data_IF_571469861680
#
_entry.id   IF_571469861680
#
_cell.length_a   1.000
_cell.length_b   1.000
_cell.length_c   1.000
_cell.angle_alpha   90.00
_cell.angle_beta   90.00
_cell.angle_gamma   90.00
#
_symmetry.space_group_name_H-M   'P 1'
#
loop_
_entity.id
_entity.type
_entity.pdbx_description
1 polymer ?
#
# COMPACT_ATOMS: atom_id res chain seq x y z
N UNK A 1 -8.79 -14.77 20.17
CA UNK A 1 -7.53 -14.22 20.22
C UNK A 1 -8.07 -12.97 19.19
N UNK A 2 -8.28 -11.28 19.72
CA UNK A 2 -8.16 -10.25 19.12
C UNK A 2 -6.86 -9.64 18.39
N UNK A 3 -6.93 -9.97 16.80
CA UNK A 3 -6.06 -9.27 16.35
C UNK A 3 -5.60 -7.98 16.06
N UNK A 4 -4.63 -7.19 16.62
CA UNK A 4 -4.35 -5.68 16.63
C UNK A 4 -4.33 -5.17 15.33
N UNK A 5 -5.22 -4.03 14.97
CA UNK A 5 -4.56 -3.57 13.74
C UNK A 5 -2.59 -2.86 13.34
N UNK A 6 -2.33 -2.70 14.60
CA UNK A 6 -0.15 -2.94 14.57
C UNK A 6 0.16 -3.85 13.56
N UNK A 7 -0.28 -5.30 14.18
CA UNK A 7 -0.06 -6.48 13.83
C UNK A 7 -0.28 -6.36 12.00
N UNK A 8 -1.30 -5.90 11.62
CA UNK A 8 -2.14 -6.13 10.48
C UNK A 8 -1.56 -5.23 9.55
N UNK A 9 -0.73 -4.20 10.25
CA UNK A 9 -0.22 -2.82 9.35
C UNK A 9 1.25 -3.55 9.52
N UNK A 10 1.73 -4.04 10.37
CA UNK A 10 3.62 -4.39 10.48
C UNK A 10 3.51 -5.35 9.51
N UNK A 11 2.70 -6.58 9.24
CA UNK A 11 2.66 -7.19 7.89
C UNK A 11 2.66 -6.70 7.01
N UNK A 12 1.41 -5.92 6.43
CA UNK A 12 1.18 -5.28 5.04
C UNK A 12 2.75 -4.67 4.89
N UNK A 13 3.05 -3.83 6.03
CA UNK A 13 4.66 -2.81 5.75
C UNK A 13 5.32 -3.35 5.01
N UNK A 14 5.80 -4.95 5.46
CA UNK A 14 6.54 -5.94 5.37
C UNK A 14 6.55 -6.44 4.11
N UNK A 15 4.90 -6.82 3.52
CA UNK A 15 4.65 -7.32 2.19
C UNK A 15 5.07 -6.48 1.15
N UNK A 16 4.24 -4.88 1.34
CA UNK A 16 4.55 -4.08 0.14
C UNK A 16 6.05 -3.51 0.12
N UNK A 17 6.92 -3.75 1.19
CA UNK A 17 8.33 -3.67 1.50
C UNK A 17 9.65 -4.91 0.58
N UNK A 18 8.95 -5.88 0.86
CA UNK A 18 9.71 -7.13 -0.26
C UNK A 18 8.75 -6.89 -1.70
N UNK A 19 7.59 -6.59 -1.98
CA UNK A 19 7.03 -6.53 -3.50
C UNK A 19 7.85 -5.61 -3.90
N UNK A 20 8.47 -4.06 -3.27
CA UNK A 20 9.12 -3.39 -3.89
C UNK A 20 10.43 -3.42 -3.62
N UNK A 21 11.14 -4.44 -3.35
CA UNK A 21 12.54 -4.71 -2.84
C UNK A 21 13.12 -3.58 -1.81
N UNK A 22 12.43 -3.14 -0.89
CA UNK A 22 12.92 -2.09 -0.14
C UNK A 22 13.30 -0.37 -1.03
N UNK A 23 12.56 -1.18 -1.93
CA UNK A 23 13.34 0.76 -3.22
C UNK A 23 12.00 1.52 -3.09
N UNK A 24 12.20 2.55 -3.33
CA UNK A 24 11.02 3.56 -3.38
C UNK A 24 10.85 3.43 -5.05
N UNK A 25 9.14 3.24 -5.19
CA UNK A 25 8.64 2.95 -6.14
C UNK A 25 8.39 4.10 -7.06
N UNK A 26 8.72 5.11 -6.77
CA UNK A 26 8.83 6.53 -8.06
C UNK A 26 9.49 5.89 -8.97
N UNK A 27 9.12 6.40 -9.87
CA UNK A 27 10.34 5.88 -11.31
C UNK A 27 11.72 7.03 -10.98
N UNK A 28 13.26 6.32 -11.48
CA UNK A 28 14.12 7.02 -11.39
C UNK A 28 14.28 7.34 -9.69
N UNK A 29 13.99 6.89 -8.70
CA UNK A 29 13.84 7.15 -7.50
C UNK A 29 15.23 6.07 -6.97
N UNK A 30 16.74 6.70 -6.55
CA UNK A 30 17.62 6.15 -5.90
C UNK A 30 17.31 5.62 -4.87
N UNK A 31 16.59 5.71 -3.84
CA UNK A 31 16.25 5.94 -2.24
C UNK A 31 15.53 4.80 -2.08
N UNK A 32 16.68 3.38 -1.00
CA UNK A 32 16.15 2.34 -0.99
C UNK A 32 16.46 2.26 0.76
N UNK A 33 16.00 0.84 1.34
CA UNK A 33 15.82 1.07 2.98
C UNK A 33 14.84 0.30 3.80
N UNK A 34 15.05 -0.11 4.57
CA UNK A 34 14.19 -0.67 5.42
C UNK A 34 13.37 0.73 6.58
N UNK A 35 13.86 1.54 6.39
CA UNK A 35 13.53 2.84 6.89
C UNK A 35 12.38 3.88 6.33
N UNK A 36 12.06 3.30 5.20
CA UNK A 36 11.05 3.98 3.97
C UNK A 36 9.93 3.25 4.69
N UNK A 37 8.72 4.12 4.08
CA UNK A 37 7.61 3.10 4.66
C UNK A 37 6.48 3.23 3.27
N UNK A 38 5.81 2.20 3.75
CA UNK A 38 4.72 2.37 2.28
C UNK A 38 3.24 3.61 2.73
N UNK A 39 2.86 3.91 1.91
CA UNK A 39 1.90 4.61 1.64
C UNK A 39 0.75 3.91 1.56
N UNK A 40 -0.18 4.77 1.95
CA UNK A 40 -1.61 3.68 1.40
C UNK A 40 -2.65 4.74 0.16
N UNK A 41 -2.24 4.28 -0.76
CA UNK A 41 -2.86 5.31 -1.63
C UNK A 41 -4.33 5.85 -1.70
N UNK A 42 -5.27 5.01 -1.16
CA UNK A 42 -6.17 4.82 -0.79
C UNK A 42 -5.97 5.30 1.13
N UNK A 43 -6.94 5.78 1.70
CA UNK A 43 -6.39 5.99 2.97
C UNK A 43 -6.88 5.14 3.73
N UNK A 44 -6.13 4.60 4.79
CA UNK A 44 -6.00 3.92 6.03
C UNK A 44 -7.57 3.77 6.29
N UNK A 45 -8.29 5.29 6.73
CA UNK A 45 -10.11 4.52 7.23
C UNK A 45 -10.64 4.19 6.18
N UNK A 46 -10.00 3.84 4.64
CA UNK A 46 -11.10 2.80 3.85
C UNK A 46 -10.89 1.49 4.42
N UNK A 47 -11.42 1.32 5.25
CA UNK A 47 -11.28 -0.58 6.09
C UNK A 47 -11.01 -1.45 4.63
N UNK A 48 -12.27 -1.48 3.44
CA UNK A 48 -11.66 -2.06 2.46
C UNK A 48 -10.70 -2.75 2.00
N UNK A 49 -9.87 -1.41 1.90
CA UNK A 49 -8.54 -1.62 1.58
C UNK A 49 -7.46 -1.37 2.23
N UNK A 50 -7.52 -1.06 3.79
CA UNK A 50 -6.58 -0.73 4.59
C UNK A 50 -5.22 -1.67 5.05
N UNK A 51 -5.91 -2.77 5.14
CA UNK A 51 -4.81 -4.03 5.25
C UNK A 51 -4.28 -4.54 3.76
N UNK A 52 -4.74 -4.06 2.21
CA UNK A 52 -4.72 -4.68 1.33
C UNK A 52 -2.88 -4.27 0.75
N UNK A 53 -2.08 -5.20 0.61
CA UNK A 53 -1.21 -4.48 0.03
C UNK A 53 -0.78 -4.15 -1.44
N UNK A 54 -1.95 -4.33 -2.21
CA UNK A 54 -1.66 -3.53 -3.31
C UNK A 54 -2.17 -2.23 -3.08
N UNK A 55 -3.15 -1.90 -1.92
CA UNK A 55 -2.97 -0.24 -1.54
C UNK A 55 -2.05 0.03 -1.29
N UNK A 56 -0.57 -0.15 -1.08
CA UNK A 56 0.14 -0.02 -0.12
C UNK A 56 1.03 0.56 -1.81
N UNK A 57 1.97 1.69 -1.71
CA UNK A 57 3.03 2.17 -2.64
C UNK A 57 4.49 1.97 -1.64
N UNK A 58 5.82 1.39 -1.82
CA UNK A 58 6.90 2.08 -0.83
C UNK A 58 7.77 3.35 -1.00
N UNK A 59 7.70 4.20 -0.17
CA UNK A 59 8.32 5.35 -0.94
C UNK A 59 8.99 6.06 -0.22
N UNK A 60 9.91 6.79 0.10
CA UNK A 60 10.90 8.00 0.54
C UNK A 60 10.12 9.23 0.70
N UNK A 61 10.60 9.58 1.78
CA UNK A 61 10.31 10.71 2.31
C UNK A 61 9.71 11.57 1.44
N UNK A 62 10.54 12.30 0.72
CA UNK A 62 10.37 12.97 -0.24
C UNK A 62 9.24 13.19 -1.38
N UNK A 63 9.22 11.43 -1.73
CA UNK A 63 7.77 11.14 -2.59
C UNK A 63 6.55 10.97 -1.98
N UNK A 64 7.12 10.39 -0.47
CA UNK A 64 5.49 10.17 0.45
C UNK A 64 5.22 11.36 0.52
N UNK A 65 5.64 12.10 0.58
CA UNK A 65 4.70 13.49 1.45
C UNK A 65 5.71 15.04 1.42
N UNK A 66 7.42 14.89 1.51
CA UNK A 66 8.02 15.91 1.39
C UNK A 66 8.20 16.94 0.46
N UNK A 67 8.45 16.25 -0.93
CA UNK A 67 8.60 16.82 -2.39
C UNK A 67 7.01 17.25 -2.60
N UNK A 68 6.83 18.46 -3.72
CA UNK A 68 5.39 19.35 -4.54
C UNK A 68 4.94 18.09 -5.04
N UNK A 69 5.50 17.09 -5.98
CA UNK A 69 5.74 16.00 -6.95
C UNK A 69 5.19 14.64 -5.59
N UNK A 70 5.00 14.52 -4.46
CA UNK A 70 4.80 13.77 -3.73
C UNK A 70 2.98 13.14 -3.93
N UNK A 71 3.01 11.93 -3.57
CA UNK A 71 1.76 11.02 -3.16
C UNK A 71 0.54 12.00 -2.17
N UNK A 72 1.16 12.68 -1.10
CA UNK A 72 0.12 13.12 -0.46
C UNK A 72 -0.39 14.47 -1.17
N UNK A 73 0.80 15.80 -2.25
CA UNK A 73 0.62 16.76 -2.45
C UNK A 73 -0.10 16.75 -3.64
N UNK A 74 0.05 15.81 -4.40
CA UNK A 74 -0.15 15.87 -5.84
C UNK A 74 -0.72 14.59 -6.27
N UNK A 75 -1.39 13.89 -5.71
CA UNK A 75 -1.68 12.15 -5.78
C UNK A 75 -1.96 12.01 -7.27
N UNK A 76 -3.18 12.98 -8.10
CA UNK A 76 -3.26 12.86 -9.60
C UNK A 76 -2.14 12.21 -10.22
N UNK A 77 -1.38 13.74 -10.19
CA UNK A 77 -0.16 13.41 -10.91
C UNK A 77 0.69 12.64 -10.42
N UNK A 78 0.79 12.08 -9.30
CA UNK A 78 1.63 11.35 -9.07
C UNK A 78 1.42 9.51 -9.10
N UNK A 79 -0.03 9.50 -9.10
CA UNK A 79 -0.67 8.29 -9.92
C UNK A 79 -0.38 7.90 -11.27
N UNK A 80 -0.44 8.89 -12.09
CA UNK A 80 -0.46 9.41 -13.26
C UNK A 80 0.95 8.84 -14.07
N UNK A 81 2.32 8.93 -13.11
CA UNK A 81 3.48 8.87 -13.09
C UNK A 81 3.76 7.33 -12.95
N UNK A 82 3.32 6.93 -11.77
CA UNK A 82 3.47 5.02 -11.44
C UNK A 82 2.96 4.41 -12.14
N UNK A 83 1.77 4.98 -13.16
CA UNK A 83 1.19 3.92 -14.55
C UNK A 83 2.24 4.43 -15.92
N UNK A 84 2.39 5.51 -16.07
CA UNK A 84 2.82 6.06 -17.15
C UNK A 84 4.05 4.82 -17.02
N UNK A 85 5.12 4.95 -16.02
CA UNK A 85 6.07 4.11 -16.00
C UNK A 85 6.24 2.58 -15.67
N UNK A 86 4.92 1.99 -15.30
CA UNK A 86 4.73 0.71 -15.27
C UNK A 86 5.19 0.34 -14.24
N UNK A 87 4.97 1.24 -13.08
CA UNK A 87 5.43 0.60 -11.48
C UNK A 87 4.06 -0.03 -11.16
N UNK A 88 2.99 0.31 -12.20
CA UNK A 88 1.75 -0.38 -11.29
C UNK A 88 0.73 -0.18 -12.95
N UNK A 89 0.01 -1.22 -13.16
CA UNK A 89 -0.87 -0.75 -14.37
C UNK A 89 -2.21 -0.26 -14.07
N UNK A 90 -2.52 0.03 -15.32
CA UNK A 90 -4.11 0.74 -15.39
C UNK A 90 -5.37 0.03 -14.62
N UNK A 91 -4.94 -1.72 -14.64
CA UNK A 91 -5.93 -2.47 -13.94
C UNK A 91 -5.88 -2.73 -12.17
N UNK A 92 -4.39 -2.40 -12.60
CA UNK A 92 -4.45 -2.42 -10.44
C UNK A 92 -5.15 -1.12 -10.24
N UNK A 93 -4.82 -0.19 -10.99
CA UNK A 93 -5.76 0.92 -10.72
C UNK A 93 -7.51 0.66 -10.53
N UNK A 94 -8.01 0.24 -11.46
CA UNK A 94 -9.44 -0.45 -11.69
C UNK A 94 -9.70 -0.66 -10.53
N UNK A 95 -9.08 -2.46 -10.31
CA UNK A 95 -9.10 -3.47 -9.35
C UNK A 95 -9.46 -2.83 -7.81
N UNK A 96 -8.13 -1.90 -7.69
CA UNK A 96 -8.33 -1.19 -6.52
C UNK A 96 -9.85 -0.23 -5.91
N UNK A 97 -10.34 0.62 -7.26
CA UNK A 97 -11.43 1.04 -7.12
C UNK A 97 -12.56 0.34 -6.85
N UNK A 98 -12.60 -0.77 -7.29
CA UNK A 98 -13.02 -1.29 -7.12
C UNK A 98 -13.66 -2.14 -5.47
N UNK A 99 -12.41 -2.32 -5.29
CA UNK A 99 -11.82 -3.12 -3.96
C UNK A 99 -12.63 -1.65 -3.15
N UNK A 100 -11.96 -0.81 -2.89
CA UNK A 100 -12.12 0.76 -1.90
C UNK A 100 -13.95 0.81 -1.94
N UNK A 101 -14.40 0.57 -3.14
CA UNK A 101 -15.95 0.84 -3.19
C UNK A 101 -16.87 -0.51 -2.14
N UNK A 102 -16.10 -1.22 -1.63
CA UNK A 102 -16.87 -2.39 -1.08
C UNK A 102 -17.31 -2.02 0.57
N UNK A 103 -18.54 -2.10 0.75
CA UNK A 103 -18.75 -1.94 2.07
C UNK A 103 -18.10 -3.58 3.11
N UNK A 104 -17.61 -2.91 3.95
CA UNK A 104 -17.10 -4.12 4.91
C UNK A 104 -17.02 -3.87 6.05
N UNK A 105 -17.75 -5.17 7.17
CA UNK A 105 -17.31 -5.33 8.50
C UNK A 105 -16.27 -4.46 8.71
N UNK A 106 -16.27 -3.53 9.70
CA UNK A 106 -14.99 -3.67 10.34
C UNK A 106 -15.00 -4.27 12.24
N UNK A 107 -14.78 -5.56 11.93
CA UNK A 107 -14.60 -6.14 13.31
C UNK A 107 -13.69 -6.74 13.28
N UNK A 108 -13.37 -7.92 14.75
CA UNK A 108 -12.08 -8.81 15.06
C UNK A 108 -12.63 -9.96 13.76
N UNK A 109 -13.66 -10.40 13.46
CA UNK A 109 -13.55 -11.50 12.38
C UNK A 109 -12.83 -11.03 10.98
N UNK A 110 -13.53 -10.13 10.48
CA UNK A 110 -12.55 -8.99 9.46
C UNK A 110 -11.63 -9.00 9.56
N UNK A 111 -10.84 -8.45 10.76
CA UNK A 111 -9.04 -8.70 10.88
C UNK A 111 -8.83 -10.32 11.08
N UNK A 112 -9.08 -11.15 11.31
CA UNK A 112 -9.24 -13.00 11.75
C UNK A 112 -8.80 -12.99 10.15
N UNK A 113 -10.14 -12.86 9.36
CA UNK A 113 -10.16 -12.85 7.40
C UNK A 113 -8.69 -12.08 6.74
N UNK A 114 -8.11 -10.83 7.71
CA UNK A 114 -7.03 -10.03 7.05
C UNK A 114 -5.91 -10.63 7.12
N UNK A 115 -5.54 -11.13 8.78
CA UNK A 115 -4.09 -11.61 9.06
C UNK A 115 -4.12 -13.11 8.29
N UNK A 116 -5.24 -14.05 8.14
CA UNK A 116 -4.59 -15.11 7.48
C UNK A 116 -4.65 -15.12 5.43
N UNK A 117 -5.10 -13.92 5.20
CA UNK A 117 -4.50 -13.48 3.67
C UNK A 117 -3.21 -13.05 3.96
N UNK A 118 -2.96 -12.15 4.72
CA UNK A 118 -1.53 -11.10 4.85
C UNK A 118 -0.43 -12.49 4.95
N UNK A 119 -0.71 -13.46 5.77
CA UNK A 119 0.32 -14.78 6.26
C UNK A 119 0.72 -15.39 4.81
N UNK A 120 -0.72 -15.68 4.14
CA UNK A 120 -0.60 -16.74 3.01
C UNK A 120 0.76 -15.81 1.85
N UNK A 121 0.14 -14.39 1.90
CA UNK A 121 1.15 -13.65 0.91
C UNK A 121 2.32 -12.95 1.17
N UNK A 122 2.33 -13.27 2.66
CA UNK A 122 4.10 -12.99 3.08
C UNK A 122 5.30 -14.49 2.71
N UNK A 123 4.04 -15.26 2.65
CA UNK A 123 5.15 -16.37 2.47
C UNK A 123 5.24 -16.55 0.74
N UNK A 124 4.71 -16.14 -0.03
CA UNK A 124 4.56 -16.00 -2.00
C UNK A 124 5.23 -14.68 -1.90
N UNK A 125 5.81 -14.12 -1.09
CA UNK A 125 6.88 -12.77 -1.11
C UNK A 125 8.16 -12.42 -0.74
#
# INVERSE_FOLDING_TARGET
MIVSDEYLLGVFREIVGLRARWKCEFPGCPMFGKDLNPHHYFSRDNHSVRYNPDNGLWLCTPHHNGDLLSAHKSPDQFISIIILYEVRTQEWLDDLIIRKNQIVPFNNGFRCDWKEKLQEMRLAA
#
